data_IF_491049681447
#
_entry.id   IF_491049681447
#
_cell.length_a   1.000
_cell.length_b   1.000
_cell.length_c   1.000
_cell.angle_alpha   90.00
_cell.angle_beta   90.00
_cell.angle_gamma   90.00
#
_symmetry.space_group_name_H-M   'P 1'
#
loop_
_entity.id
_entity.type
_entity.pdbx_description
1 polymer ?
#
# COMPACT_ATOMS: atom_id res chain seq x y z
N UNK A 1 -9.71 0.86 -22.51
CA UNK A 1 -9.82 -0.35 -21.61
C UNK A 1 -9.89 0.03 -20.33
N UNK A 2 -11.76 -0.01 -19.94
CA UNK A 2 -12.23 0.27 -18.53
C UNK A 2 -12.23 -0.56 -17.99
N UNK A 3 -10.89 -0.65 -16.81
CA UNK A 3 -10.98 -1.41 -15.46
C UNK A 3 -12.30 -1.30 -14.68
N UNK A 4 -13.30 -1.91 -14.93
CA UNK A 4 -14.44 -1.48 -13.66
C UNK A 4 -13.92 -2.46 -12.85
N UNK A 5 -13.57 -1.67 -11.51
CA UNK A 5 -13.75 -2.11 -10.41
C UNK A 5 -14.72 -1.74 -9.52
N UNK A 6 -15.19 -3.65 -9.81
CA UNK A 6 -16.04 -3.95 -8.72
C UNK A 6 -15.79 -3.65 -7.46
N UNK A 7 -16.81 -2.34 -7.06
CA UNK A 7 -17.33 -2.02 -6.05
C UNK A 7 -18.05 -2.89 -5.09
N UNK A 8 -17.13 -4.03 -4.53
CA UNK A 8 -17.28 -4.44 -3.22
C UNK A 8 -16.41 -3.93 -2.21
N UNK A 9 -17.66 -4.39 -1.17
CA UNK A 9 -16.67 -3.86 0.35
C UNK A 9 -14.93 -4.13 0.18
N UNK A 10 -15.05 -5.48 -0.30
CA UNK A 10 -13.34 -6.56 0.05
C UNK A 10 -12.74 -5.50 -0.98
N UNK A 11 -13.36 -5.40 -2.54
CA UNK A 11 -12.80 -4.27 -2.97
C UNK A 11 -12.02 -3.22 -2.87
N UNK A 12 -12.19 -2.48 -1.85
CA UNK A 12 -11.74 -1.07 -1.54
C UNK A 12 -10.88 -1.42 -0.37
N UNK A 13 -10.70 -2.42 0.18
CA UNK A 13 -9.34 -2.86 1.18
C UNK A 13 -8.73 -3.29 0.26
N UNK A 14 -8.91 -4.84 -0.32
CA UNK A 14 -7.94 -5.41 -1.65
C UNK A 14 -7.20 -3.95 -2.32
N UNK A 15 -7.75 -3.04 -2.59
CA UNK A 15 -7.08 -1.51 -3.61
C UNK A 15 -6.01 -1.18 -2.64
N UNK A 16 -6.51 -0.47 -1.59
CA UNK A 16 -5.87 -0.11 -0.29
C UNK A 16 -4.50 -0.66 0.24
N UNK A 17 -4.67 -1.70 0.14
CA UNK A 17 -3.33 -3.31 0.28
C UNK A 17 -2.45 -3.00 -0.49
N UNK A 18 -3.15 -2.86 -1.68
CA UNK A 18 -2.08 -2.61 -3.05
C UNK A 18 -1.31 -1.48 -3.26
N UNK A 19 -2.19 -0.50 -3.06
CA UNK A 19 -1.48 0.86 -3.68
C UNK A 19 0.03 0.79 -1.91
N UNK A 20 -0.91 0.29 -1.12
CA UNK A 20 0.22 0.47 0.28
C UNK A 20 1.68 -0.81 0.13
N UNK A 21 1.10 -1.30 -0.78
CA UNK A 21 2.57 -2.65 -1.27
C UNK A 21 3.38 -1.35 -2.13
N UNK A 22 2.65 -1.18 -2.98
CA UNK A 22 3.31 -0.19 -3.62
C UNK A 22 4.05 0.96 -3.06
N UNK A 23 3.85 1.49 -2.17
CA UNK A 23 4.36 2.75 -1.35
C UNK A 23 5.79 2.18 -0.43
N UNK A 24 5.47 0.65 0.12
CA UNK A 24 6.32 -0.09 1.05
C UNK A 24 7.57 -0.07 -0.09
N UNK A 25 7.60 -0.79 -1.47
CA UNK A 25 8.29 -1.17 -2.66
C UNK A 25 8.87 0.13 -3.01
N UNK A 26 8.43 1.56 -3.33
CA UNK A 26 8.91 2.84 -3.11
C UNK A 26 9.85 3.12 -2.41
N UNK A 27 9.85 3.16 -0.81
CA UNK A 27 9.96 3.55 0.52
C UNK A 27 11.51 2.29 0.62
N UNK A 28 11.46 1.08 -0.14
CA UNK A 28 12.22 0.20 0.37
C UNK A 28 13.30 0.35 -1.04
N UNK A 29 13.02 0.88 -2.31
CA UNK A 29 14.28 1.17 -3.49
C UNK A 29 14.71 2.55 -2.83
N UNK A 30 14.50 3.63 -2.36
CA UNK A 30 14.32 4.91 -1.95
C UNK A 30 15.50 4.53 -0.89
N UNK A 31 15.34 3.99 0.36
CA UNK A 31 16.48 3.45 1.23
C UNK A 31 17.81 2.55 1.09
N UNK A 32 17.63 1.98 0.13
CA UNK A 32 18.87 1.40 -0.82
C UNK A 32 19.86 2.16 -1.53
N UNK A 33 19.03 2.84 -2.02
CA UNK A 33 19.73 4.49 -2.91
C UNK A 33 20.59 3.76 -3.95
N UNK A 34 20.76 3.03 -4.58
CA UNK A 34 21.72 2.56 -5.72
C UNK A 34 20.60 1.31 -6.85
N UNK A 35 19.21 1.51 -6.62
CA UNK A 35 18.48 0.70 -8.04
C UNK A 35 18.22 1.96 -9.11
N UNK A 36 18.04 1.63 -9.76
CA UNK A 36 18.24 1.91 -11.34
C UNK A 36 16.65 2.70 -11.58
N UNK A 37 15.33 1.89 -10.66
CA UNK A 37 14.44 2.40 -10.44
C UNK A 37 14.31 3.82 -9.34
N UNK A 38 15.28 3.91 -8.44
CA UNK A 38 15.53 4.91 -7.40
C UNK A 38 14.46 6.29 -8.01
N UNK A 39 15.28 6.56 -8.84
CA UNK A 39 14.63 7.63 -9.57
C UNK A 39 13.14 8.12 -9.80
N UNK A 40 12.42 6.79 -10.37
CA UNK A 40 11.14 6.42 -10.88
C UNK A 40 10.08 6.23 -9.25
N UNK A 41 10.90 5.61 -8.27
CA UNK A 41 10.37 5.22 -7.23
C UNK A 41 10.30 6.44 -6.33
N UNK A 42 11.14 7.73 -6.84
CA UNK A 42 11.10 9.22 -5.74
C UNK A 42 9.84 10.55 -6.32
N UNK A 43 9.92 9.38 -7.96
CA UNK A 43 8.36 10.44 -8.47
C UNK A 43 6.98 9.71 -8.66
N UNK A 44 7.14 8.77 -8.11
CA UNK A 44 5.56 7.85 -8.13
C UNK A 44 5.22 7.50 -6.68
N UNK A 45 6.39 7.58 -5.86
CA UNK A 45 5.68 7.66 -4.36
C UNK A 45 5.09 9.10 -3.70
N UNK A 46 4.39 10.29 -4.41
CA UNK A 46 4.07 11.07 -4.14
C UNK A 46 2.46 10.77 -4.58
N UNK A 47 2.50 10.08 -5.63
CA UNK A 47 0.83 9.47 -6.62
C UNK A 47 0.75 8.60 -6.04
N UNK A 48 1.38 7.86 -5.27
CA UNK A 48 0.76 6.56 -4.74
C UNK A 48 0.26 6.82 -3.22
N UNK A 49 1.11 7.87 -2.57
CA UNK A 49 0.22 8.49 -1.02
C UNK A 49 -0.94 9.27 -1.28
N UNK A 50 -1.06 10.16 -2.83
CA UNK A 50 -2.28 10.93 -2.91
C UNK A 50 -3.53 9.41 -3.10
N UNK A 51 -3.40 8.51 -3.60
CA UNK A 51 -4.16 7.86 -4.21
C UNK A 51 -4.83 7.02 -2.78
N UNK A 52 -3.71 6.70 -2.09
CA UNK A 52 -4.59 6.02 -0.66
C UNK A 52 -4.83 6.83 -0.02
N UNK A 53 -5.07 8.11 0.43
CA UNK A 53 -5.61 8.75 0.57
C UNK A 53 -6.62 9.31 0.47
N UNK A 54 -6.97 9.38 -0.93
CA UNK A 54 -8.04 9.33 -1.29
C UNK A 54 -9.01 8.28 -1.04
N UNK A 55 -7.89 7.42 -1.50
CA UNK A 55 -9.11 6.03 -1.52
C UNK A 55 -9.53 5.71 0.55
N UNK A 56 -8.63 5.96 1.41
CA UNK A 56 -8.71 6.10 2.75
C UNK A 56 -9.98 6.92 3.46
N UNK A 57 -10.47 8.26 2.65
CA UNK A 57 -11.30 8.93 2.66
C UNK A 57 -12.77 8.34 2.26
N UNK A 58 -12.61 7.72 1.93
CA UNK A 58 -13.68 6.90 1.10
C UNK A 58 -13.99 5.40 1.67
N UNK A 59 -13.42 5.09 2.72
CA UNK A 59 -13.40 3.61 3.54
C UNK A 59 -14.72 4.02 4.59
N UNK A 60 -15.45 2.82 5.01
CA UNK A 60 -15.92 3.31 6.19
C UNK A 60 -15.46 2.46 7.09
N UNK A 61 -15.97 3.01 8.54
CA UNK A 61 -15.10 1.96 10.27
C UNK A 61 -14.79 0.60 9.74
N UNK A 62 -15.45 0.02 9.30
CA UNK A 62 -15.36 -1.36 9.42
C UNK A 62 -14.45 -2.14 8.42
N UNK A 63 -14.19 -1.01 7.14
CA UNK A 63 -13.20 -1.11 6.18
C UNK A 63 -11.63 -0.37 6.91
N UNK A 64 -11.56 0.23 7.22
CA UNK A 64 -10.44 0.74 7.89
C UNK A 64 -9.65 -0.24 9.23
N UNK A 65 -11.02 -0.96 10.11
CA UNK A 65 -10.48 -1.07 11.11
C UNK A 65 -9.79 -2.90 10.17
N UNK A 66 -10.22 -3.28 9.16
CA UNK A 66 -9.88 -4.23 8.09
C UNK A 66 -8.60 -4.26 7.68
N UNK A 67 -8.57 -2.73 7.10
CA UNK A 67 -7.08 -2.83 6.74
C UNK A 67 -6.48 -2.49 7.68
N UNK A 68 -6.06 -1.90 8.48
CA UNK A 68 -5.39 -1.83 9.38
C UNK A 68 -4.73 -2.65 10.02
N UNK A 69 -6.03 -4.14 10.37
CA UNK A 69 -5.81 -5.53 11.52
C UNK A 69 -5.14 -6.02 10.42
N UNK A 70 -4.88 -5.77 8.84
CA UNK A 70 -4.51 -6.88 7.80
C UNK A 70 -2.95 -6.28 7.48
N UNK A 71 -2.42 -4.40 7.82
CA UNK A 71 -1.25 -4.17 7.74
C UNK A 71 -0.51 -4.53 9.45
N UNK A 72 -0.97 -4.27 10.37
CA UNK A 72 -0.55 -4.96 11.66
C UNK A 72 -0.17 -6.49 11.61
N UNK A 73 -0.92 -7.49 10.80
CA UNK A 73 -0.05 -9.18 10.78
C UNK A 73 1.20 -8.71 9.74
N UNK A 74 0.94 -8.03 8.68
CA UNK A 74 1.76 -7.70 7.48
C UNK A 74 3.62 -7.63 8.70
N UNK A 75 2.99 -6.50 9.35
CA UNK A 75 4.36 -5.70 10.11
C UNK A 75 4.99 -7.04 10.70
N UNK A 76 3.96 -7.79 11.65
CA UNK A 76 4.06 -8.51 12.64
C UNK A 76 5.15 -10.08 12.23
N UNK A 77 4.54 -10.22 10.97
CA UNK A 77 4.91 -10.95 10.03
C UNK A 77 6.38 -10.70 9.57
N UNK A 78 6.66 -9.25 9.11
CA UNK A 78 7.91 -8.88 8.58
C UNK A 78 9.10 -9.06 9.68
N UNK A 79 8.68 -8.88 10.85
CA UNK A 79 9.46 -8.46 11.81
C UNK A 79 9.87 -10.18 12.84
N UNK A 80 8.81 -10.89 12.52
CA UNK A 80 9.14 -12.22 12.79
C UNK A 80 10.15 -12.78 11.81
N UNK A 81 10.38 -12.58 10.49
CA UNK A 81 11.13 -12.65 9.44
C UNK A 81 12.90 -12.15 9.74
N UNK A 82 12.96 -11.85 10.46
CA UNK A 82 14.25 -10.85 11.13
C UNK A 82 15.15 -11.20 11.90
N UNK A 83 14.35 -12.12 12.87
CA UNK A 83 14.52 -12.81 13.86
C UNK A 83 15.54 -14.45 13.76
N UNK A 84 15.34 -14.47 12.65
CA UNK A 84 16.17 -15.75 12.03
C UNK A 84 17.56 -15.50 11.36
#
# INVERSE_FOLDING_TARGET
>A
MTIKRSSSKDGRVAQALGIYRSIAACNERLARGDDVHTHTAALMLPCYLAEFRSLASELTHAEEDELSSVLRQMENAERSLQEH
#
